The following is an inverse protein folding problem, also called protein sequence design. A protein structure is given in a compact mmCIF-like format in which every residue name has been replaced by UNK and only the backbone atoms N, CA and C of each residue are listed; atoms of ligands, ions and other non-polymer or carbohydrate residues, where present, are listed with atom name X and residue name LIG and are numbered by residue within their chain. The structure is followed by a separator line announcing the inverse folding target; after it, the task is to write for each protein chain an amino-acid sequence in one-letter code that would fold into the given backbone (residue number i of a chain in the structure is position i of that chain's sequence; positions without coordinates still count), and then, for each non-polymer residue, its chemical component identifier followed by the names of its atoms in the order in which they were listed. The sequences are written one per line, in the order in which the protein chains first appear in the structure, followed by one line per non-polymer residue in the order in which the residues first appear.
data_IF_339666637181
#
_entry.id   IF_339666637181
#
_cell.length_a   1.000
_cell.length_b   1.000
_cell.length_c   1.000
_cell.angle_alpha   90.00
_cell.angle_beta   90.00
_cell.angle_gamma   90.00
#
_symmetry.space_group_name_H-M   'P 1'
#
loop_
_entity.id
_entity.type
_entity.pdbx_description
1 polymer ?
#
# COMPACT_ATOMS: atom_id res chain seq x y z
N UNK A 1 72.73 -20.21 51.01
CA UNK A 1 71.41 -20.49 50.48
C UNK A 1 70.55 -19.80 51.60
N UNK A 2 69.98 -18.61 50.03
CA UNK A 2 69.29 -17.50 50.42
C UNK A 2 68.38 -17.23 49.32
N UNK A 3 66.83 -17.43 48.93
CA UNK A 3 65.95 -17.11 47.99
C UNK A 3 65.59 -15.94 48.18
N UNK A 4 65.95 -15.23 47.28
CA UNK A 4 65.47 -13.42 46.51
C UNK A 4 63.71 -13.96 46.39
N UNK A 5 62.78 -13.56 47.18
CA UNK A 5 61.27 -13.67 46.83
C UNK A 5 61.50 -12.26 46.08
N UNK A 6 61.52 -11.85 44.80
CA UNK A 6 60.73 -10.48 44.19
C UNK A 6 59.24 -10.72 44.21
N UNK A 7 58.34 -10.08 45.20
CA UNK A 7 57.42 -9.60 44.98
C UNK A 7 57.31 -8.33 43.82
N UNK A 8 56.51 -9.02 42.89
CA UNK A 8 55.98 -7.66 42.00
C UNK A 8 54.60 -7.05 42.48
N UNK A 9 54.97 -5.92 43.37
CA UNK A 9 54.11 -4.89 43.67
C UNK A 9 53.30 -4.36 42.92
N UNK A 10 52.69 -4.23 41.69
CA UNK A 10 52.36 -3.19 40.74
C UNK A 10 51.44 -2.41 41.52
N UNK A 11 51.97 -1.48 41.87
CA UNK A 11 50.98 -0.09 42.49
C UNK A 11 50.75 0.46 40.99
N UNK A 12 49.62 -0.02 40.75
CA UNK A 12 48.67 1.08 39.78
C UNK A 12 48.27 2.07 40.77
N UNK A 13 48.72 3.22 40.02
CA UNK A 13 48.27 4.18 41.27
C UNK A 13 46.53 4.18 41.22
N UNK A 14 46.02 4.63 42.20
CA UNK A 14 44.47 4.44 42.28
C UNK A 14 43.96 5.15 41.74
N UNK A 15 43.97 6.55 41.25
CA UNK A 15 43.98 7.30 40.29
C UNK A 15 43.25 6.88 38.74
N UNK A 16 44.29 5.90 38.57
CA UNK A 16 44.19 5.31 37.03
C UNK A 16 43.25 4.44 36.94
N UNK A 17 43.17 3.97 37.84
CA UNK A 17 41.91 2.30 37.66
C UNK A 17 40.70 3.11 38.14
N UNK A 18 40.50 4.15 38.94
CA UNK A 18 39.39 4.47 38.74
C UNK A 18 39.31 5.27 37.66
N UNK A 19 40.05 5.96 36.71
CA UNK A 19 39.50 6.87 35.46
C UNK A 19 39.26 5.71 34.20
N UNK A 20 40.16 4.65 34.64
CA UNK A 20 39.42 3.28 33.41
C UNK A 20 38.19 2.73 33.67
N UNK A 21 37.46 2.62 35.57
CA UNK A 21 36.40 2.22 35.15
C UNK A 21 35.26 3.42 35.13
N UNK A 22 35.50 4.57 34.96
CA UNK A 22 34.77 5.67 34.39
C UNK A 22 34.74 5.58 32.84
N UNK A 23 36.23 5.28 31.98
CA UNK A 23 36.16 5.57 30.86
C UNK A 23 34.99 3.74 30.43
N UNK A 24 34.88 2.92 30.82
CA UNK A 24 34.75 1.30 30.62
C UNK A 24 32.83 1.70 30.76
N UNK A 25 32.93 2.02 32.09
CA UNK A 25 31.11 2.68 32.63
C UNK A 25 30.56 3.70 31.11
N UNK A 26 31.19 4.31 30.68
CA UNK A 26 31.03 5.54 29.75
C UNK A 26 30.59 4.61 28.28
N UNK A 27 31.54 3.82 27.78
CA UNK A 27 31.81 2.79 26.84
C UNK A 27 30.71 1.86 27.18
N UNK A 28 30.45 1.31 28.20
CA UNK A 28 28.80 0.62 28.58
C UNK A 28 27.68 1.17 28.14
N UNK A 29 27.68 2.62 28.82
CA UNK A 29 26.41 3.00 28.80
C UNK A 29 26.37 3.22 27.15
N UNK A 30 27.30 3.83 26.45
CA UNK A 30 26.86 3.48 24.67
C UNK A 30 26.52 2.83 24.13
N UNK A 31 26.89 1.62 24.48
CA UNK A 31 26.68 0.06 24.07
C UNK A 31 24.95 0.08 24.09
N UNK A 32 24.77 0.32 25.63
CA UNK A 32 23.08 -0.12 25.84
C UNK A 32 22.11 1.30 24.96
N UNK A 33 22.60 2.25 25.09
CA UNK A 33 21.73 3.09 23.44
C UNK A 33 21.64 2.42 22.57
N UNK A 34 23.03 2.40 21.96
CA UNK A 34 23.21 1.83 20.42
C UNK A 34 22.03 0.70 20.18
N UNK A 35 22.10 -0.36 21.28
CA UNK A 35 21.22 -1.76 21.67
C UNK A 35 19.70 -1.83 21.59
N UNK A 36 19.45 -0.52 22.62
CA UNK A 36 17.98 0.23 22.48
C UNK A 36 17.50 0.73 21.67
N UNK A 37 18.45 1.61 20.64
CA UNK A 37 17.68 2.45 18.99
C UNK A 37 17.09 0.96 18.41
N UNK A 38 18.61 0.10 18.13
CA UNK A 38 18.21 -0.88 17.39
C UNK A 38 17.08 -1.73 17.54
N UNK A 39 16.65 -2.02 18.48
CA UNK A 39 15.89 -2.75 19.16
C UNK A 39 14.59 -1.55 18.80
N UNK A 40 14.06 -0.85 19.05
CA UNK A 40 13.09 -0.12 18.84
C UNK A 40 12.75 0.24 17.31
N UNK A 41 13.78 0.55 16.52
CA UNK A 41 13.62 0.28 15.10
C UNK A 41 12.60 -0.95 14.72
N UNK A 42 13.44 -2.16 15.52
CA UNK A 42 12.95 -3.13 15.08
C UNK A 42 11.61 -3.52 15.63
N UNK A 43 11.04 -2.93 16.43
CA UNK A 43 9.89 -2.98 17.11
C UNK A 43 9.32 -2.01 15.92
N UNK A 44 9.14 -0.69 15.59
CA UNK A 44 8.20 -0.13 14.57
C UNK A 44 7.87 -0.90 13.50
N UNK A 45 9.28 -1.64 12.62
CA UNK A 45 9.05 -2.65 11.47
C UNK A 45 7.63 -3.75 11.74
N UNK A 46 8.15 -4.59 12.62
CA UNK A 46 7.02 -5.44 13.34
C UNK A 46 5.48 -5.30 13.35
N UNK A 47 5.58 -3.79 14.07
CA UNK A 47 3.99 -3.93 14.39
C UNK A 47 3.56 -3.30 12.76
N UNK A 48 4.23 -2.36 11.96
CA UNK A 48 3.91 -2.02 10.94
C UNK A 48 3.26 -3.53 9.95
N UNK A 49 4.09 -4.48 10.18
CA UNK A 49 3.71 -5.95 9.28
C UNK A 49 2.67 -6.53 10.25
N UNK A 50 2.07 -6.59 11.67
CA UNK A 50 1.03 -7.12 11.84
C UNK A 50 -0.35 -6.02 11.72
N UNK A 51 -0.16 -5.36 11.70
CA UNK A 51 -1.37 -3.97 11.39
C UNK A 51 -1.50 -4.49 9.47
N UNK A 52 -0.61 -4.84 8.90
CA UNK A 52 -0.67 -4.82 7.23
C UNK A 52 -1.34 -6.40 6.84
N UNK A 53 -1.18 -7.12 7.98
CA UNK A 53 -1.61 -8.50 7.77
C UNK A 53 -2.80 -8.86 8.35
N UNK A 54 -3.38 -7.94 9.69
CA UNK A 54 -4.13 -8.00 9.96
C UNK A 54 -5.60 -7.38 8.99
N UNK A 55 -5.46 -5.90 8.26
CA UNK A 55 -6.08 -5.05 7.22
C UNK A 55 -6.37 -6.43 6.23
N UNK A 56 -5.08 -7.42 5.62
CA UNK A 56 -5.83 -8.10 4.88
C UNK A 56 -6.27 -9.38 5.12
N UNK A 57 -6.14 -9.78 6.27
CA UNK A 57 -7.27 -9.99 6.90
C UNK A 57 -8.49 -10.01 6.63
N UNK A 58 -9.09 -8.91 7.12
CA UNK A 58 -10.07 -8.32 7.39
C UNK A 58 -10.83 -7.89 5.89
N UNK A 59 -9.80 -7.30 4.89
CA UNK A 59 -10.22 -7.41 3.60
C UNK A 59 -10.71 -8.70 2.89
N UNK A 60 -9.90 -9.61 3.18
CA UNK A 60 -10.17 -11.28 2.40
C UNK A 60 -11.69 -12.10 3.19
N UNK A 61 -11.88 -11.38 4.60
CA UNK A 61 -12.65 -11.66 5.26
C UNK A 61 -13.93 -11.17 4.51
N UNK A 62 -13.80 -9.37 4.45
CA UNK A 62 -15.32 -9.11 3.66
C UNK A 62 -15.25 -9.53 1.85
N UNK A 63 -14.19 -9.73 1.50
CA UNK A 63 -14.45 -10.74 0.22
C UNK A 63 -15.13 -11.82 0.44
N UNK A 64 -14.81 -12.50 0.93
CA UNK A 64 -15.23 -13.91 1.24
C UNK A 64 -16.93 -13.81 1.70
N UNK A 65 -17.13 -13.05 2.53
CA UNK A 65 -18.58 -12.71 3.07
C UNK A 65 -19.37 -12.22 1.97
N UNK A 66 -18.79 -11.23 1.38
CA UNK A 66 -19.71 -10.55 -0.25
C UNK A 66 -19.88 -11.71 -1.36
N UNK A 67 -18.65 -12.54 -1.76
CA UNK A 67 -19.17 -13.89 -2.36
C UNK A 67 -19.68 -14.47 -2.44
N UNK A 68 -19.98 -15.10 -0.52
CA UNK A 68 -20.74 -16.03 0.24
C UNK A 68 -22.39 -15.55 -0.40
N UNK A 69 -22.40 -13.80 0.14
CA UNK A 69 -23.78 -13.49 -0.01
C UNK A 69 -24.22 -13.24 -1.71
N UNK A 70 -23.37 -13.16 -2.97
CA UNK A 70 -23.37 -13.13 -4.25
C UNK A 70 -23.60 -15.13 -4.50
N UNK A 71 -23.10 -15.90 -3.73
CA UNK A 71 -23.49 -17.43 -3.77
C UNK A 71 -24.67 -17.51 -3.63
N UNK A 72 -25.42 -17.22 -2.29
CA UNK A 72 -26.82 -17.42 -1.77
C UNK A 72 -27.95 -16.95 -2.87
N UNK A 73 -27.12 -15.66 -3.59
CA UNK A 73 -28.13 -14.93 -4.46
C UNK A 73 -28.41 -15.58 -5.79
N UNK A 74 -26.99 -15.96 -6.17
CA UNK A 74 -26.80 -17.02 -7.22
C UNK A 74 -27.84 -17.99 -7.47
N UNK A 75 -28.62 -18.42 -6.58
CA UNK A 75 -29.58 -19.81 -6.05
C UNK A 75 -30.90 -19.17 -6.45
N UNK A 76 -31.28 -17.92 -6.48
CA UNK A 76 -32.58 -17.71 -6.15
C UNK A 76 -32.70 -17.18 -8.12
N UNK A 77 -34.03 -17.64 -8.23
CA UNK A 77 -34.51 -17.61 -9.79
C UNK A 77 -34.54 -16.29 -10.23
N UNK A 78 -34.55 -15.34 -9.77
CA UNK A 78 -34.94 -13.73 -9.82
C UNK A 78 -33.42 -13.15 -9.82
N UNK A 79 -32.81 -13.22 -9.71
CA UNK A 79 -31.50 -13.36 -9.41
C UNK A 79 -30.94 -13.43 -11.10
N UNK A 80 -31.13 -15.09 -11.51
CA UNK A 80 -30.61 -15.02 -12.44
C UNK A 80 -31.74 -14.72 -13.83
N UNK A 81 -32.90 -14.88 -13.46
CA UNK A 81 -33.82 -13.77 -14.78
C UNK A 81 -32.87 -12.23 -14.40
N UNK A 82 -32.67 -11.62 -13.54
CA UNK A 82 -31.71 -10.20 -13.68
C UNK A 82 -30.66 -10.19 -14.42
N UNK A 83 -29.67 -11.32 -14.21
CA UNK A 83 -28.40 -11.09 -15.02
C UNK A 83 -28.38 -11.62 -16.19
N UNK A 84 -30.00 -12.48 -16.75
CA UNK A 84 -30.38 -13.16 -17.85
C UNK A 84 -30.67 -11.62 -18.91
N UNK A 85 -31.50 -10.97 -17.99
CA UNK A 85 -31.95 -9.73 -18.70
C UNK A 85 -30.91 -8.79 -19.15
N UNK A 86 -30.24 -8.06 -18.04
CA UNK A 86 -29.54 -7.22 -17.45
C UNK A 86 -28.39 -6.99 -17.97
N UNK A 87 -27.64 -8.48 -18.31
CA UNK A 87 -26.16 -8.39 -18.79
C UNK A 87 -26.32 -8.98 -19.90
N UNK A 88 -27.47 -9.90 -19.96
CA UNK A 88 -27.02 -10.86 -21.41
C UNK A 88 -28.14 -10.39 -22.40
N UNK A 89 -28.66 -9.92 -21.97
CA UNK A 89 -30.12 -9.30 -23.33
C UNK A 89 -30.78 -10.74 -23.75
N UNK A 90 -30.81 -11.48 -22.68
CA UNK A 90 -31.68 -12.63 -23.02
C UNK A 90 -33.51 -12.58 -22.23
N UNK A 91 -34.34 -13.14 -23.04
CA UNK A 91 -35.64 -13.17 -23.58
C UNK A 91 -36.06 -14.68 -23.13
N UNK A 92 -37.26 -14.50 -22.13
CA UNK A 92 -37.79 -16.39 -22.07
C UNK A 92 -38.70 -16.25 -23.57
N UNK A 93 -38.79 -17.38 -23.74
CA UNK A 93 -39.63 -17.94 -24.99
C UNK A 93 -40.86 -17.53 -25.26
N UNK A 94 -41.18 -16.44 -25.66
CA UNK A 94 -42.55 -15.51 -25.97
C UNK A 94 -42.60 -14.43 -25.89
N UNK A 95 -41.33 -13.64 -25.11
CA UNK A 95 -41.87 -12.25 -25.52
C UNK A 95 -40.98 -11.50 -26.54
N UNK A 96 -41.99 -10.38 -26.88
CA UNK A 96 -41.29 -9.51 -27.78
C UNK A 96 -40.64 -8.75 -27.54
N UNK A 97 -39.68 -8.16 -28.23
CA UNK A 97 -38.63 -6.70 -28.08
C UNK A 97 -39.64 -5.68 -29.13
N UNK A 98 -39.44 -4.66 -28.37
CA UNK A 98 -39.75 -3.43 -28.89
C UNK A 98 -38.68 -2.16 -28.94
N UNK A 99 -37.88 -2.68 -30.07
CA UNK A 99 -36.97 -1.27 -30.32
C UNK A 99 -37.57 -0.10 -31.01
N UNK A 100 -37.57 0.89 -30.29
CA UNK A 100 -37.75 1.83 -30.96
C UNK A 100 -36.82 2.51 -31.68
N UNK A 101 -37.32 2.05 -32.99
CA UNK A 101 -36.16 3.23 -34.40
C UNK A 101 -36.92 4.81 -34.01
N UNK A 102 -36.04 5.51 -33.57
CA UNK A 102 -36.10 6.71 -33.60
C UNK A 102 -35.89 7.13 -34.85
N UNK A 103 -36.68 7.24 -36.19
CA UNK A 103 -36.29 7.84 -37.57
C UNK A 103 -36.02 9.66 -37.09
N UNK A 104 -34.94 9.21 -37.13
CA UNK A 104 -33.74 10.54 -37.12
C UNK A 104 -33.66 11.06 -38.29
N UNK A 105 -34.42 11.94 -39.17
CA UNK A 105 -33.97 12.55 -40.06
C UNK A 105 -32.85 12.99 -39.97
N UNK A 106 -31.79 12.24 -40.66
CA UNK A 106 -30.56 13.26 -41.49
C UNK A 106 -29.43 12.18 -41.36
N UNK A 107 -29.48 11.18 -42.86
CA UNK A 107 -28.48 10.63 -43.65
C UNK A 107 -27.68 12.31 -44.26
N UNK A 108 -26.84 13.16 -43.49
CA UNK A 108 -25.85 14.13 -44.37
C UNK A 108 -25.40 14.16 -43.67
N UNK A 109 -24.14 14.47 -43.08
CA UNK A 109 -22.61 15.30 -43.51
C UNK A 109 -21.20 14.30 -42.78
N UNK A 110 -20.68 13.85 -43.12
CA UNK A 110 -19.46 13.28 -43.21
C UNK A 110 -18.35 14.56 -43.07
N UNK A 111 -17.51 13.98 -42.88
CA UNK A 111 -16.14 14.87 -43.29
C UNK A 111 -16.21 16.18 -42.70
N UNK A 112 -15.53 16.79 -41.46
CA UNK A 112 -14.01 17.09 -41.32
C UNK A 112 -13.92 17.48 -39.51
N UNK A 113 -12.94 16.60 -38.41
CA UNK A 113 -11.46 16.93 -37.79
C UNK A 113 -11.16 15.90 -36.93
N UNK A 114 -10.28 15.24 -38.12
CA UNK A 114 -9.35 14.29 -37.09
C UNK A 114 -8.48 15.51 -36.85
N UNK A 115 -9.06 16.39 -36.12
CA UNK A 115 -7.92 17.19 -35.15
C UNK A 115 -8.54 16.20 -33.55
N UNK A 116 -7.60 15.35 -33.61
CA UNK A 116 -7.35 14.37 -32.65
C UNK A 116 -7.70 15.13 -30.80
N UNK A 117 -8.56 14.73 -30.55
CA UNK A 117 -8.82 15.69 -28.60
C UNK A 117 -7.94 16.07 -28.40
N UNK A 118 -6.52 15.56 -28.28
CA UNK A 118 -4.92 15.72 -28.07
C UNK A 118 -4.60 16.78 -28.31
N UNK A 119 -4.54 17.11 -30.18
CA UNK A 119 -4.24 18.08 -30.57
C UNK A 119 -5.16 19.69 -29.63
N UNK A 120 -6.43 19.55 -29.77
CA UNK A 120 -7.34 20.45 -29.29
C UNK A 120 -7.07 20.95 -28.00
N UNK A 121 -6.83 19.71 -27.19
CA UNK A 121 -6.57 19.88 -25.45
C UNK A 121 -4.80 20.97 -25.53
N UNK A 122 -4.01 20.48 -26.46
CA UNK A 122 -2.30 21.02 -26.59
C UNK A 122 -2.33 22.48 -26.87
N UNK A 123 -3.51 22.99 -27.95
CA UNK A 123 -3.55 24.28 -28.68
C UNK A 123 -3.88 25.07 -27.11
N UNK A 124 -4.80 24.49 -26.39
CA UNK A 124 -5.41 25.40 -25.63
C UNK A 124 -4.41 25.69 -24.43
N UNK A 125 -3.90 24.70 -23.82
CA UNK A 125 -2.45 24.86 -22.65
C UNK A 125 -1.09 25.71 -23.44
N UNK A 126 -1.08 25.71 -24.91
CA UNK A 126 -0.29 26.73 -25.45
C UNK A 126 -0.32 28.01 -25.29
N UNK A 127 -1.84 28.31 -25.51
CA UNK A 127 -2.18 29.56 -25.91
C UNK A 127 -2.13 30.47 -24.43
N UNK A 128 -2.80 29.35 -23.33
CA UNK A 128 -2.52 30.40 -21.60
C UNK A 128 -1.17 30.33 -21.28
N UNK A 129 -0.39 29.38 -21.82
CA UNK A 129 0.78 29.75 -20.65
C UNK A 129 1.75 31.41 -21.91
N UNK A 130 1.20 31.58 -23.09
CA UNK A 130 1.83 32.08 -23.69
C UNK A 130 1.24 33.92 -23.45
N UNK A 131 -0.14 34.01 -22.72
CA UNK A 131 -1.07 34.82 -21.64
C UNK A 131 -0.10 35.34 -20.54
N UNK A 132 0.17 34.31 -19.97
CA UNK A 132 0.66 34.26 -18.35
C UNK A 132 2.15 34.64 -18.38
N UNK A 133 3.21 35.01 -19.29
CA UNK A 133 3.71 35.48 -18.96
C UNK A 133 4.29 37.30 -20.21
#
# INVERSE_FOLDING_TARGET
MSSFQKKIQSHLPQNFAAKLIVVLLLVFCVVLIFVNLRIYNKRRHLNSQIESLKNKIEETRNTNNNLKQEILKADDDSYIEKIAREELDLQKPGEKVFSFIDKSPQDAKETESSKNIFQVWLDNIFNFMKNSF
#
